data_IF_495082846879
#
_entry.id   IF_495082846879
#
_cell.length_a   1.000
_cell.length_b   1.000
_cell.length_c   1.000
_cell.angle_alpha   90.00
_cell.angle_beta   90.00
_cell.angle_gamma   90.00
#
_symmetry.space_group_name_H-M   'P 1'
#
loop_
_entity.id
_entity.type
_entity.pdbx_description
1 polymer ?
#
# COMPACT_ATOMS: atom_id res chain seq x y z
N UNK A 1 13.81 -38.24 -11.30
CA UNK A 1 12.30 -37.60 -11.10
C UNK A 1 12.89 -36.46 -11.76
N UNK A 2 11.71 -36.18 -12.76
CA UNK A 2 11.39 -34.51 -13.24
C UNK A 2 10.78 -33.94 -12.41
N UNK A 3 10.90 -32.65 -12.22
CA UNK A 3 10.06 -31.92 -11.25
C UNK A 3 8.76 -31.08 -11.88
N UNK A 4 7.62 -31.00 -11.76
CA UNK A 4 6.72 -30.44 -12.96
C UNK A 4 6.85 -28.79 -12.91
N UNK A 5 7.26 -28.40 -14.61
CA UNK A 5 7.74 -27.23 -14.50
C UNK A 5 6.96 -26.19 -14.20
N UNK A 6 5.93 -26.32 -14.05
CA UNK A 6 4.57 -25.76 -13.81
C UNK A 6 4.21 -26.05 -12.45
N UNK A 7 3.28 -25.06 -11.88
CA UNK A 7 2.00 -25.31 -10.29
C UNK A 7 1.05 -25.59 -11.05
N UNK A 8 0.29 -25.99 -10.39
CA UNK A 8 -1.63 -26.57 -10.21
C UNK A 8 -1.87 -25.72 -10.93
N UNK A 9 -1.63 -23.91 -11.20
CA UNK A 9 -2.50 -22.84 -11.37
C UNK A 9 -2.00 -22.68 -12.68
N UNK A 10 -1.20 -23.67 -13.32
CA UNK A 10 -0.35 -23.45 -15.10
C UNK A 10 0.89 -22.06 -14.78
N UNK A 11 1.56 -21.40 -13.21
CA UNK A 11 2.84 -20.82 -13.38
C UNK A 11 3.73 -21.22 -13.54
N UNK A 12 4.86 -20.98 -13.88
CA UNK A 12 6.03 -21.26 -14.30
C UNK A 12 6.84 -21.36 -12.81
N UNK A 13 7.57 -21.69 -12.81
CA UNK A 13 8.94 -22.35 -11.72
C UNK A 13 10.40 -21.39 -12.05
N UNK A 14 10.19 -21.45 -13.58
CA UNK A 14 11.56 -20.48 -14.05
C UNK A 14 11.40 -18.83 -13.93
N UNK A 15 12.83 -18.74 -13.11
CA UNK A 15 12.94 -17.80 -12.83
C UNK A 15 12.82 -17.02 -13.77
N UNK A 16 12.57 -15.43 -13.58
CA UNK A 16 12.66 -14.57 -15.15
C UNK A 16 14.36 -14.36 -15.39
N UNK A 17 14.52 -14.07 -17.17
CA UNK A 17 15.80 -13.86 -17.40
C UNK A 17 16.42 -13.30 -17.16
N UNK A 18 16.07 -12.13 -16.83
CA UNK A 18 16.55 -10.40 -16.83
C UNK A 18 16.70 -10.82 -14.67
N UNK A 19 15.80 -11.81 -14.15
CA UNK A 19 16.44 -11.96 -12.38
C UNK A 19 17.60 -12.52 -12.52
N UNK A 20 18.70 -12.27 -12.10
CA UNK A 20 19.77 -12.73 -11.57
C UNK A 20 19.53 -13.43 -10.34
N UNK A 21 20.09 -14.67 -9.90
CA UNK A 21 19.98 -15.48 -8.64
C UNK A 21 20.32 -14.74 -7.18
N UNK A 22 21.82 -13.89 -7.72
CA UNK A 22 22.60 -13.30 -6.54
C UNK A 22 21.58 -12.12 -6.07
N UNK A 23 20.69 -11.53 -6.84
CA UNK A 23 19.47 -10.72 -6.74
C UNK A 23 19.18 -10.64 -5.21
N UNK A 24 18.85 -9.77 -4.22
CA UNK A 24 18.61 -10.27 -2.63
C UNK A 24 16.93 -10.02 -3.04
N UNK A 25 16.06 -9.61 -4.52
CA UNK A 25 14.91 -9.60 -4.40
C UNK A 25 14.50 -10.94 -5.28
N UNK A 26 15.23 -11.60 -5.90
CA UNK A 26 15.21 -12.96 -6.54
C UNK A 26 14.21 -13.78 -5.87
N UNK A 27 13.98 -14.22 -4.68
CA UNK A 27 13.93 -14.90 -4.41
C UNK A 27 12.00 -14.46 -4.24
N UNK A 28 11.96 -13.21 -3.35
CA UNK A 28 10.40 -12.60 -3.39
C UNK A 28 9.50 -12.63 -5.43
N UNK A 29 10.40 -12.52 -5.92
CA UNK A 29 10.48 -11.91 -7.29
C UNK A 29 9.59 -13.77 -7.94
N UNK A 30 10.01 -14.69 -7.81
CA UNK A 30 10.03 -16.17 -7.72
C UNK A 30 8.90 -16.04 -6.97
N UNK A 31 8.16 -16.20 -5.74
CA UNK A 31 7.32 -16.15 -4.81
C UNK A 31 6.03 -15.11 -5.86
N UNK A 32 6.43 -14.21 -5.90
CA UNK A 32 5.28 -13.18 -6.85
C UNK A 32 4.80 -13.54 -8.45
N UNK A 33 5.46 -14.51 -8.66
CA UNK A 33 5.20 -15.30 -10.15
C UNK A 33 4.86 -16.49 -10.03
N UNK A 34 4.74 -17.52 -8.95
CA UNK A 34 4.16 -18.77 -8.93
C UNK A 34 2.97 -17.74 -8.39
N UNK A 35 2.70 -17.24 -7.89
CA UNK A 35 1.08 -16.88 -6.71
C UNK A 35 0.58 -15.76 -8.11
N UNK A 36 0.88 -15.44 -8.87
CA UNK A 36 0.26 -14.87 -10.43
C UNK A 36 0.04 -13.41 -10.15
N UNK A 37 0.35 -12.66 -8.86
CA UNK A 37 0.39 -11.46 -8.79
C UNK A 37 1.03 -10.30 -9.47
N UNK A 38 2.14 -10.26 -9.31
CA UNK A 38 3.24 -9.68 -10.43
C UNK A 38 3.55 -9.81 -11.57
N UNK A 39 2.79 -10.02 -13.03
CA UNK A 39 3.30 -10.99 -13.92
C UNK A 39 4.25 -10.76 -14.62
N UNK A 40 4.80 -11.35 -15.52
CA UNK A 40 6.02 -10.71 -16.26
C UNK A 40 5.34 -9.15 -17.48
N UNK A 41 6.13 -9.05 -18.10
CA UNK A 41 5.79 -7.78 -19.01
C UNK A 41 4.76 -8.65 -19.78
N UNK A 42 4.16 -7.45 -20.64
CA UNK A 42 3.05 -7.85 -21.65
C UNK A 42 3.48 -8.97 -22.63
N UNK A 43 4.81 -8.80 -23.09
CA UNK A 43 5.52 -10.16 -24.13
C UNK A 43 5.51 -11.51 -23.39
N UNK A 44 5.72 -11.63 -21.99
CA UNK A 44 5.68 -12.99 -20.78
C UNK A 44 6.76 -13.64 -20.64
N UNK A 45 8.02 -12.70 -20.81
CA UNK A 45 9.91 -12.84 -21.08
C UNK A 45 10.30 -12.53 -20.02
N UNK A 46 10.39 -10.87 -19.97
CA UNK A 46 10.95 -10.29 -19.00
C UNK A 46 10.26 -9.88 -17.51
N UNK A 47 10.98 -9.49 -16.47
CA UNK A 47 10.41 -8.98 -15.45
C UNK A 47 10.24 -7.46 -15.47
N UNK A 48 11.42 -7.00 -15.92
CA UNK A 48 11.56 -6.05 -15.55
C UNK A 48 12.21 -5.03 -14.35
N UNK A 49 13.62 -5.49 -13.71
CA UNK A 49 12.95 -5.56 -11.68
C UNK A 49 13.15 -3.69 -11.77
N UNK A 50 13.98 -2.85 -12.52
CA UNK A 50 14.32 -1.84 -12.59
C UNK A 50 13.29 -0.49 -12.79
N UNK A 51 12.10 -0.83 -13.83
CA UNK A 51 11.06 -0.38 -14.08
C UNK A 51 10.09 0.17 -13.12
N UNK A 52 10.11 1.59 -13.26
CA UNK A 52 8.98 2.01 -12.41
C UNK A 52 7.46 1.61 -12.17
N UNK A 53 6.94 1.31 -11.19
CA UNK A 53 5.39 0.61 -11.43
C UNK A 53 4.55 2.12 -11.32
N UNK A 54 3.35 2.04 -12.35
CA UNK A 54 2.39 3.16 -11.99
C UNK A 54 1.53 2.60 -11.27
N UNK A 55 0.63 3.42 -10.81
CA UNK A 55 -0.47 3.31 -10.13
C UNK A 55 -1.85 2.60 -10.38
N UNK A 56 -1.80 2.22 -12.46
CA UNK A 56 -2.70 1.78 -12.39
C UNK A 56 -2.20 0.16 -12.05
N UNK A 57 -1.21 -0.03 -12.50
CA UNK A 57 -0.12 -1.47 -12.54
C UNK A 57 -0.53 -2.00 -10.55
N UNK A 58 -0.35 -0.81 -10.27
CA UNK A 58 -0.26 -1.03 -8.55
C UNK A 58 -1.61 -1.39 -7.62
N UNK A 59 -2.46 -0.70 -8.68
CA UNK A 59 -4.14 -0.95 -8.37
C UNK A 59 -4.27 -2.57 -8.65
N UNK A 60 -3.44 -2.99 -9.83
CA UNK A 60 -4.06 -4.25 -10.20
C UNK A 60 -3.51 -5.43 -9.27
N UNK A 61 -2.53 -5.37 -8.91
CA UNK A 61 -1.87 -6.07 -8.11
C UNK A 61 -2.34 -6.12 -6.65
N UNK A 62 -2.76 -5.00 -6.36
CA UNK A 62 -3.14 -4.94 -5.30
C UNK A 62 -4.27 -5.53 -5.03
N UNK A 63 -5.59 -5.77 -6.20
CA UNK A 63 -6.59 -6.00 -6.14
C UNK A 63 -6.68 -7.92 -6.45
N UNK A 64 -5.89 -7.86 -7.17
CA UNK A 64 -5.26 -9.62 -7.72
C UNK A 64 -4.39 -10.33 -6.45
N UNK A 65 -3.83 -9.01 -5.38
CA UNK A 65 -3.71 -10.17 -4.40
C UNK A 65 -4.86 -11.25 -3.32
N UNK A 66 -6.06 -10.37 -3.54
CA UNK A 66 -7.41 -10.43 -2.22
C UNK A 66 -8.15 -11.18 -3.16
N UNK A 67 -8.18 -11.10 -4.23
CA UNK A 67 -9.29 -11.64 -5.04
C UNK A 67 -8.84 -12.09 -6.60
N UNK A 68 -9.61 -13.23 -7.15
CA UNK A 68 -9.43 -13.89 -8.43
C UNK A 68 -9.89 -12.94 -9.41
N UNK A 69 -10.12 -13.10 -10.97
CA UNK A 69 -10.81 -12.15 -11.94
C UNK A 69 -12.24 -12.47 -11.82
N UNK A 70 -12.72 -14.16 -11.55
CA UNK A 70 -14.47 -14.10 -11.04
C UNK A 70 -14.95 -13.33 -9.88
N UNK A 71 -14.18 -13.02 -8.90
CA UNK A 71 -14.77 -12.35 -7.61
C UNK A 71 -14.60 -11.25 -7.94
N UNK A 72 -13.41 -10.28 -8.92
CA UNK A 72 -14.03 -9.05 -8.84
C UNK A 72 -15.21 -8.83 -10.45
N UNK A 73 -15.56 -9.51 -11.00
CA UNK A 73 -16.26 -9.69 -11.77
C UNK A 73 -17.75 -9.46 -10.83
N UNK A 74 -17.61 -10.06 -10.18
CA UNK A 74 -18.75 -10.42 -9.42
C UNK A 74 -18.83 -9.37 -8.57
N UNK A 75 -17.84 -8.93 -7.33
CA UNK A 75 -17.88 -7.92 -6.69
C UNK A 75 -18.31 -6.71 -7.42
N UNK A 76 -18.01 -6.54 -8.74
CA UNK A 76 -18.12 -5.18 -9.62
C UNK A 76 -19.77 -5.34 -9.73
N UNK A 77 -20.65 -6.60 -9.97
CA UNK A 77 -22.08 -6.64 -10.48
C UNK A 77 -22.37 -6.47 -9.60
N UNK A 78 -21.90 -6.80 -8.23
CA UNK A 78 -23.27 -7.04 -6.88
C UNK A 78 -22.98 -5.39 -5.82
N UNK A 79 -22.51 -4.39 -6.57
CA UNK A 79 -22.02 -3.33 -6.05
C UNK A 79 -22.99 -1.79 -6.67
N UNK A 80 -24.12 -2.35 -6.78
CA UNK A 80 -25.11 -1.51 -7.28
C UNK A 80 -25.51 -0.07 -6.75
N UNK A 81 -25.36 0.29 -6.18
CA UNK A 81 -24.50 1.40 -5.25
C UNK A 81 -23.85 2.38 -5.86
N UNK A 82 -23.46 2.50 -6.64
CA UNK A 82 -21.89 2.15 -7.56
C UNK A 82 -22.23 2.48 -9.33
N UNK A 83 -23.36 2.40 -9.43
CA UNK A 83 -24.08 2.83 -10.82
C UNK A 83 -24.04 1.42 -11.92
N UNK A 84 -23.82 0.30 -11.36
CA UNK A 84 -23.03 -0.83 -11.86
C UNK A 84 -22.09 -1.15 -12.01
N UNK A 85 -21.09 -2.65 -13.24
CA UNK A 85 -20.14 -2.61 -12.93
C UNK A 85 -19.10 -2.09 -14.29
N UNK A 86 -19.89 -1.59 -15.14
CA UNK A 86 -19.24 -0.44 -16.20
C UNK A 86 -19.46 1.27 -15.95
N UNK A 87 -19.82 1.31 -14.73
CA UNK A 87 -19.88 2.70 -14.38
C UNK A 87 -18.74 3.08 -13.27
N UNK A 88 -18.11 4.43 -14.28
CA UNK A 88 -16.48 4.82 -13.70
C UNK A 88 -16.48 5.80 -12.71
N UNK A 89 -15.90 5.50 -11.28
CA UNK A 89 -15.80 6.84 -10.72
C UNK A 89 -14.96 7.45 -10.36
N UNK A 90 -13.47 7.50 -11.58
CA UNK A 90 -13.05 8.54 -11.66
C UNK A 90 -13.29 9.36 -13.40
N UNK A 91 -12.71 10.20 -13.91
CA UNK A 91 -13.33 10.84 -14.94
C UNK A 91 -11.94 10.14 -15.71
N UNK A 92 -10.60 9.92 -15.04
CA UNK A 92 -9.39 9.59 -15.86
C UNK A 92 -9.44 8.21 -16.03
N UNK A 93 -10.47 7.31 -15.66
CA UNK A 93 -10.16 5.58 -16.12
C UNK A 93 -11.40 5.07 -16.39
N UNK A 94 -11.93 5.61 -17.53
CA UNK A 94 -13.30 5.11 -18.29
C UNK A 94 -13.17 3.85 -18.05
N UNK A 95 -14.47 3.37 -18.07
CA UNK A 95 -14.70 1.43 -18.31
C UNK A 95 -13.61 1.05 -19.51
N UNK A 96 -13.60 1.33 -20.65
CA UNK A 96 -12.63 0.97 -21.62
C UNK A 96 -10.91 0.92 -21.18
N UNK A 97 -10.82 1.38 -19.60
CA UNK A 97 -9.34 1.53 -19.39
C UNK A 97 -9.07 0.13 -19.34
N UNK A 98 -8.08 -0.77 -19.69
CA UNK A 98 -7.59 -1.93 -19.29
C UNK A 98 -7.44 -2.39 -18.17
N UNK A 99 -7.73 -1.24 -16.85
CA UNK A 99 -6.93 -1.36 -15.34
C UNK A 99 -8.38 -0.91 -14.97
N UNK A 100 -9.27 -0.02 -15.28
CA UNK A 100 -10.72 0.15 -15.16
C UNK A 100 -10.90 -0.85 -13.80
N UNK A 101 -11.34 -1.70 -13.82
CA UNK A 101 -11.93 -3.02 -13.06
C UNK A 101 -10.99 -3.10 -11.95
N UNK A 102 -10.11 -3.13 -11.91
CA UNK A 102 -8.88 -3.33 -10.45
C UNK A 102 -9.04 -1.73 -9.50
N UNK A 103 -9.09 -0.26 -10.61
CA UNK A 103 -9.23 0.97 -9.77
C UNK A 103 -10.80 1.27 -8.89
N UNK A 104 -11.97 0.56 -9.94
CA UNK A 104 -13.05 0.73 -9.31
C UNK A 104 -12.75 -0.15 -8.38
N UNK A 105 -12.52 -1.80 -8.40
CA UNK A 105 -12.80 -2.25 -7.18
C UNK A 105 -12.13 -1.61 -5.85
N UNK A 106 -10.88 -0.70 -6.17
CA UNK A 106 -9.98 -0.18 -4.93
C UNK A 106 -10.95 0.62 -4.49
N UNK A 107 -11.75 1.26 -5.20
CA UNK A 107 -12.27 3.07 -5.05
C UNK A 107 -13.52 2.30 -3.99
N UNK A 108 -14.35 1.14 -4.41
CA UNK A 108 -15.30 0.47 -3.81
C UNK A 108 -15.05 0.01 -2.61
N UNK A 109 -14.05 -0.56 -2.25
CA UNK A 109 -13.25 -0.98 -1.33
C UNK A 109 -12.73 0.06 -0.28
N UNK A 110 -12.83 1.15 -0.73
CA UNK A 110 -12.28 2.48 0.22
C UNK A 110 -10.86 2.07 0.30
N UNK A 111 -9.84 1.67 -0.68
CA UNK A 111 -8.63 1.27 -0.76
C UNK A 111 -7.97 2.92 -1.10
N UNK A 112 -8.73 3.65 -2.26
CA UNK A 112 -8.22 4.52 -2.33
C UNK A 112 -9.18 5.83 -2.61
N UNK A 113 -8.77 6.86 -2.90
CA UNK A 113 -9.43 8.02 -2.32
C UNK A 113 -9.36 9.27 -4.14
N UNK A 114 -8.06 8.57 -4.52
CA UNK A 114 -7.99 9.39 -5.75
C UNK A 114 -6.94 9.94 -5.96
N UNK A 115 -6.11 10.88 -6.90
CA UNK A 115 -4.76 11.30 -6.69
C UNK A 115 -4.68 13.32 -5.98
N UNK A 116 -6.16 13.40 -6.50
CA UNK A 116 -6.48 15.08 -6.02
C UNK A 116 -7.49 15.11 -5.41
N UNK A 117 -7.16 16.54 -4.42
CA UNK A 117 -8.15 16.16 -3.30
C UNK A 117 -8.49 18.27 -3.00
N UNK A 118 -8.64 18.92 -4.38
CA UNK A 118 -9.22 19.97 -4.35
C UNK A 118 -9.89 20.54 -5.50
N UNK A 119 -10.71 21.23 -5.90
CA UNK A 119 -10.71 21.87 -6.65
C UNK A 119 -12.04 21.50 -7.87
N UNK A 120 -11.48 20.22 -8.75
CA UNK A 120 -12.14 19.85 -9.90
C UNK A 120 -13.86 19.23 -9.45
N UNK A 121 -14.53 19.74 -10.45
CA UNK A 121 -15.77 18.83 -9.83
C UNK A 121 -15.77 17.44 -10.24
N UNK A 122 -14.40 16.88 -10.84
CA UNK A 122 -14.50 15.83 -11.90
C UNK A 122 -13.61 14.57 -10.60
N UNK A 123 -13.23 13.67 -10.42
CA UNK A 123 -12.64 12.60 -9.45
C UNK A 123 -11.78 11.83 -10.10
N UNK A 124 -10.50 12.46 -10.10
CA UNK A 124 -9.35 11.57 -10.75
C UNK A 124 -8.35 10.57 -10.22
N UNK A 125 -7.90 9.58 -10.80
CA UNK A 125 -7.11 8.48 -9.92
C UNK A 125 -5.76 8.60 -10.43
N UNK A 126 -5.16 9.49 -11.62
CA UNK A 126 -4.34 9.44 -12.15
C UNK A 126 -2.97 8.08 -12.72
N UNK A 127 -4.11 7.20 -13.22
CA UNK A 127 -3.70 5.75 -13.50
C UNK A 127 -1.53 6.13 -14.11
N UNK A 128 -1.20 6.94 -14.73
CA UNK A 128 0.07 6.64 -15.44
C UNK A 128 1.41 7.48 -14.12
N UNK A 129 0.73 8.17 -12.95
CA UNK A 129 1.97 8.63 -12.03
C UNK A 129 2.53 7.35 -11.79
N UNK A 130 3.83 7.34 -11.19
CA UNK A 130 4.79 6.42 -10.30
C UNK A 130 4.02 6.79 -9.08
N UNK A 131 4.44 5.09 -8.99
CA UNK A 131 3.80 4.51 -7.86
C UNK A 131 4.86 5.19 -6.22
N UNK A 132 4.54 6.19 -5.58
CA UNK A 132 5.52 6.63 -4.37
C UNK A 132 5.12 5.40 -3.10
N UNK A 133 6.41 5.49 -2.49
CA UNK A 133 6.22 4.29 -1.23
C UNK A 133 5.33 5.10 -0.07
N UNK A 134 5.05 5.97 -0.05
CA UNK A 134 3.56 6.40 0.60
C UNK A 134 2.21 5.67 0.46
N UNK A 135 1.69 5.98 -1.67
CA UNK A 135 1.17 5.41 -1.60
C UNK A 135 0.43 4.05 -1.71
N UNK A 136 1.93 3.40 -1.86
CA UNK A 136 1.89 1.67 -1.82
C UNK A 136 1.56 1.43 -0.53
N UNK A 137 2.36 2.47 1.09
CA UNK A 137 1.69 1.98 2.08
C UNK A 137 0.25 1.81 2.50
N UNK A 138 -0.40 3.13 2.11
CA UNK A 138 -1.23 3.35 2.56
C UNK A 138 -2.16 1.95 1.34
N UNK A 139 -1.90 1.90 0.16
CA UNK A 139 -3.26 0.28 -0.41
C UNK A 139 -2.35 -0.91 0.14
N UNK A 140 -1.57 -1.02 0.42
CA UNK A 140 -1.28 -2.52 1.16
C UNK A 140 -1.73 -2.56 2.42
N UNK A 141 -1.88 -2.03 3.07
CA UNK A 141 -1.90 -1.48 4.38
C UNK A 141 -3.82 -1.96 4.30
N UNK A 142 -4.60 -0.94 3.58
CA UNK A 142 -5.75 -1.07 3.21
C UNK A 142 -6.18 -2.15 2.71
N UNK A 143 -5.39 -2.91 1.90
CA UNK A 143 -5.79 -4.09 1.09
C UNK A 143 -6.09 -5.19 2.21
N UNK A 144 -4.74 -5.29 3.26
CA UNK A 144 -4.05 -6.60 3.86
C UNK A 144 -5.12 -6.39 5.62
N UNK A 145 -5.98 -5.26 5.11
CA UNK A 145 -6.83 -5.05 6.97
C UNK A 145 -8.09 -5.08 6.08
N UNK A 146 -8.38 -5.48 5.10
CA UNK A 146 -9.79 -4.51 4.37
C UNK A 146 -10.51 -3.85 4.86
N UNK A 147 -10.09 -1.85 4.50
CA UNK A 147 -10.04 -0.92 5.23
C UNK A 147 -10.40 -0.91 6.47
N UNK A 148 -10.67 -1.80 7.40
CA UNK A 148 -10.59 -1.96 8.76
C UNK A 148 -9.25 -0.73 8.94
N UNK A 149 -10.07 0.87 9.60
CA UNK A 149 -8.65 1.51 9.70
C UNK A 149 -7.87 0.90 10.66
N UNK A 150 -6.36 1.35 10.70
CA UNK A 150 -5.66 1.29 11.38
C UNK A 150 -5.50 2.06 12.47
N UNK A 151 -6.82 1.61 13.55
CA UNK A 151 -7.40 2.62 14.59
C UNK A 151 -6.49 2.06 16.04
N UNK A 152 -6.08 0.88 15.85
CA UNK A 152 -4.96 0.28 16.62
C UNK A 152 -3.63 0.42 16.43
N UNK A 153 -2.64 1.26 16.37
CA UNK A 153 -0.98 0.73 16.36
C UNK A 153 -1.32 -0.51 17.61
N UNK A 154 -0.72 -1.33 17.71
CA UNK A 154 -1.30 -2.63 19.19
C UNK A 154 -0.88 -1.96 20.54
N UNK A 155 -1.20 -1.41 21.37
CA UNK A 155 -0.47 -0.71 22.46
C UNK A 155 -1.68 0.00 23.15
N UNK A 156 -1.54 0.00 24.64
CA UNK A 156 -2.77 0.71 24.97
C UNK A 156 -1.28 1.81 26.10
N UNK A 157 -1.40 3.03 26.05
CA UNK A 157 -0.91 4.04 27.18
C UNK A 157 -1.21 3.69 28.15
N UNK A 158 -0.86 2.45 29.25
CA UNK A 158 -1.20 2.93 30.63
C UNK A 158 0.17 3.70 31.18
N UNK A 159 -0.28 5.19 31.27
CA UNK A 159 0.15 6.18 31.74
C UNK A 159 0.48 7.67 31.80
N UNK A 160 -1.30 8.03 32.30
CA UNK A 160 -1.35 9.33 32.58
C UNK A 160 -2.52 8.90 33.70
N UNK A 161 -1.63 8.28 34.78
CA UNK A 161 -2.21 8.72 36.18
C UNK A 161 -2.05 10.28 36.52
N UNK A 162 -2.91 10.94 37.16
CA UNK A 162 -3.25 12.35 37.00
C UNK A 162 -3.21 13.14 36.82
N UNK A 163 -4.55 13.05 35.96
CA UNK A 163 -5.50 14.27 35.40
C UNK A 163 -5.02 15.46 35.65
N UNK A 164 -5.03 15.90 34.54
CA UNK A 164 -4.97 17.22 33.69
C UNK A 164 -5.05 16.96 32.06
N UNK A 165 -5.62 17.15 31.70
CA UNK A 165 -5.84 17.21 30.12
C UNK A 165 -4.96 18.81 29.88
N UNK A 166 -4.08 18.49 28.75
CA UNK A 166 -3.44 20.36 28.23
C UNK A 166 -4.21 20.61 27.68
N UNK A 167 -5.16 21.76 28.43
CA UNK A 167 -6.11 23.23 27.57
C UNK A 167 -4.91 23.26 25.79
N UNK A 168 -5.03 22.73 24.95
CA UNK A 168 -4.08 23.04 23.77
C UNK A 168 -4.52 21.82 22.94
N UNK A 169 -5.35 22.38 21.58
CA UNK A 169 -5.72 21.70 20.87
C UNK A 169 -5.21 21.11 20.19
N UNK A 170 -5.03 19.45 19.50
CA UNK A 170 -4.06 18.81 18.88
C UNK A 170 -5.58 18.51 17.83
N UNK A 171 -6.94 18.35 17.87
CA UNK A 171 -7.87 18.17 17.13
C UNK A 171 -8.22 19.25 16.41
N UNK A 172 -8.89 19.40 14.99
CA UNK A 172 -9.62 20.45 14.25
C UNK A 172 -10.89 20.12 14.77
N UNK A 173 -11.63 21.85 14.81
CA UNK A 173 -13.27 21.22 15.44
C UNK A 173 -13.56 20.57 14.31
N UNK A 174 -14.43 19.74 14.99
CA UNK A 174 -15.38 18.74 14.74
C UNK A 174 -15.44 17.28 14.98
N UNK A 175 -14.03 17.11 15.43
CA UNK A 175 -13.82 15.61 16.02
C UNK A 175 -14.34 15.68 17.74
N UNK A 176 -15.43 15.12 18.02
CA UNK A 176 -16.04 15.44 18.92
C UNK A 176 -16.12 13.34 19.00
N UNK A 177 -15.41 12.53 19.72
CA UNK A 177 -16.19 11.22 20.32
C UNK A 177 -14.86 10.31 21.52
N UNK A 178 -15.71 10.51 22.54
CA UNK A 178 -15.38 10.21 23.81
C UNK A 178 -14.79 8.72 23.63
N UNK A 179 -13.72 8.83 24.36
CA UNK A 179 -12.82 7.67 25.17
C UNK A 179 -13.99 7.37 26.26
N UNK A 180 -14.67 7.29 26.75
CA UNK A 180 -14.99 7.59 27.63
C UNK A 180 -16.54 6.92 28.22
N UNK A 181 -16.97 5.81 27.43
CA UNK A 181 -18.45 5.71 27.88
C UNK A 181 -18.68 4.02 26.82
N UNK A 182 -17.57 3.71 26.11
CA UNK A 182 -17.94 1.83 25.74
C UNK A 182 -16.39 1.33 25.58
N UNK A 183 -16.35 0.64 26.73
CA UNK A 183 -14.65 0.22 27.38
C UNK A 183 -13.41 -0.58 26.58
N UNK A 184 -13.68 0.09 25.07
CA UNK A 184 -12.78 -0.54 23.86
C UNK A 184 -11.69 0.76 23.77
N UNK A 185 -11.93 2.22 23.53
CA UNK A 185 -10.71 3.08 23.82
C UNK A 185 -10.05 3.15 22.05
N UNK A 186 -11.03 3.00 20.89
CA UNK A 186 -10.53 2.78 20.29
C UNK A 186 -9.71 4.68 19.27
N UNK A 187 -9.46 5.01 20.12
CA UNK A 187 -8.66 6.36 19.56
C UNK A 187 -7.56 5.91 18.80
N UNK A 188 -7.02 7.07 17.76
CA UNK A 188 -5.61 6.72 17.29
C UNK A 188 -4.60 6.97 18.13
N UNK A 189 -4.00 5.74 18.82
CA UNK A 189 -3.16 5.70 19.54
C UNK A 189 -1.40 5.74 18.81
N UNK A 190 -0.93 7.25 19.56
CA UNK A 190 0.38 7.90 18.54
C UNK A 190 0.90 6.65 19.69
N UNK A 191 2.34 5.73 19.75
CA UNK A 191 3.27 5.10 20.27
C UNK A 191 4.29 6.56 20.79
N UNK A 192 5.28 6.62 21.76
CA UNK A 192 5.79 7.48 21.59
C UNK A 192 7.47 7.44 20.61
N UNK A 193 7.04 6.08 20.33
CA UNK A 193 8.53 5.42 19.45
C UNK A 193 7.96 5.40 18.44
N UNK A 194 8.89 6.28 17.39
CA UNK A 194 8.68 6.39 15.97
C UNK A 194 9.85 5.75 15.68
N UNK A 195 9.23 5.00 14.56
CA UNK A 195 10.39 3.77 14.15
C UNK A 195 11.34 4.32 12.97
N UNK A 196 10.49 5.64 11.86
CA UNK A 196 11.40 6.20 10.98
C UNK A 196 11.55 7.78 11.22
N UNK A 197 12.54 8.15 11.51
CA UNK A 197 13.13 10.02 11.98
C UNK A 197 12.82 10.27 11.08
N UNK A 198 12.50 10.41 9.79
CA UNK A 198 11.96 10.76 8.50
C UNK A 198 10.42 11.02 8.17
N UNK A 199 9.58 10.57 9.37
CA UNK A 199 8.25 10.01 8.73
C UNK A 199 7.68 10.26 10.63
N UNK A 200 7.50 11.48 10.85
CA UNK A 200 6.97 11.85 12.23
C UNK A 200 5.98 11.60 11.97
N UNK A 201 5.25 11.71 13.41
CA UNK A 201 3.71 11.89 13.64
C UNK A 201 3.35 13.26 14.21
N UNK A 202 3.04 14.33 12.43
CA UNK A 202 2.63 15.62 12.28
C UNK A 202 1.40 15.81 12.27
N UNK A 203 0.53 16.76 12.22
CA UNK A 203 -1.07 17.34 11.70
C UNK A 203 -0.52 17.28 10.15
N UNK A 204 -1.10 16.77 9.42
CA UNK A 204 -1.20 16.19 7.78
C UNK A 204 -0.34 15.49 7.07
N UNK A 205 0.24 14.57 8.27
CA UNK A 205 1.11 13.55 7.79
C UNK A 205 0.18 12.24 8.08
N UNK A 206 -1.18 12.53 7.06
CA UNK A 206 -1.99 11.00 6.80
C UNK A 206 -1.09 9.94 6.62
N UNK A 207 0.26 9.69 5.93
CA UNK A 207 0.76 8.17 6.05
C UNK A 207 1.04 7.64 7.21
N UNK A 208 1.74 8.37 8.02
CA UNK A 208 2.10 8.12 9.40
C UNK A 208 1.92 6.58 9.67
N UNK A 209 0.57 6.52 9.81
CA UNK A 209 -0.05 5.46 10.86
C UNK A 209 -0.12 3.72 9.72
N UNK A 210 -0.22 4.51 8.34
CA UNK A 210 0.04 2.89 7.85
C UNK A 210 1.47 2.61 7.28
N UNK A 211 2.60 3.49 7.57
CA UNK A 211 4.05 3.15 6.90
C UNK A 211 4.35 2.54 8.67
N UNK A 212 3.93 3.10 9.42
CA UNK A 212 3.91 2.46 11.20
C UNK A 212 3.39 1.04 11.29
N UNK A 213 2.41 0.83 10.43
CA UNK A 213 1.49 -0.64 10.68
C UNK A 213 2.56 -1.83 9.42
N UNK A 214 2.89 -1.38 8.70
CA UNK A 214 3.63 -1.65 7.88
C UNK A 214 5.01 -2.20 8.05
N UNK A 215 5.50 -1.37 9.24
CA UNK A 215 6.76 -1.75 10.05
C UNK A 215 6.81 -2.43 11.60
N UNK A 216 5.31 -2.88 11.72
CA UNK A 216 4.86 -3.86 12.67
C UNK A 216 4.19 -5.34 12.01
N UNK A 217 4.15 -4.82 10.98
CA UNK A 217 3.81 -6.72 10.45
C UNK A 217 4.87 -6.96 9.54
N UNK A 218 6.14 -6.36 9.71
CA UNK A 218 7.29 -6.27 9.40
C UNK A 218 7.95 -6.35 7.87
N UNK A 219 6.37 -5.63 7.21
CA UNK A 219 6.76 -5.42 5.34
C UNK A 219 7.37 -4.84 5.47
N UNK A 220 8.10 -3.96 6.21
CA UNK A 220 9.07 -2.81 5.91
C UNK A 220 10.37 -2.99 6.77
N UNK A 221 11.52 -2.49 6.13
CA UNK A 221 12.44 -2.40 7.24
C UNK A 221 12.69 -0.95 7.32
N UNK A 222 12.39 -0.22 6.33
CA UNK A 222 12.71 1.33 5.75
C UNK A 222 14.09 1.13 5.18
N UNK A 223 15.10 2.10 5.04
CA UNK A 223 15.86 2.54 4.50
C UNK A 223 17.53 2.13 4.87
N UNK A 224 17.07 2.64 6.49
CA UNK A 224 18.05 2.35 7.47
C UNK A 224 17.41 1.99 8.46
N UNK A 225 18.18 1.11 9.14
CA UNK A 225 17.87 0.36 10.60
C UNK A 225 18.16 1.18 11.58
N UNK A 226 18.67 2.49 11.70
CA UNK A 226 18.99 3.91 12.69
C UNK A 226 20.33 3.40 13.25
N UNK A 227 20.98 4.33 14.03
CA UNK A 227 22.79 4.84 14.21
C UNK A 227 22.83 2.99 15.13
N UNK A 228 21.67 2.38 16.12
CA UNK A 228 22.11 1.01 16.47
C UNK A 228 21.50 -0.31 15.85
N UNK A 229 21.25 0.02 14.86
CA UNK A 229 20.88 -1.50 13.94
C UNK A 229 19.64 -2.11 14.51
N UNK A 230 19.19 -1.65 15.53
CA UNK A 230 18.02 -2.23 15.79
C UNK A 230 17.02 -2.11 15.56
N UNK A 231 16.87 -1.26 14.57
CA UNK A 231 15.54 -0.89 13.37
C UNK A 231 14.71 0.06 14.14
N UNK A 232 15.03 0.84 15.19
CA UNK A 232 14.22 2.07 15.92
C UNK A 232 15.26 3.29 15.31
N UNK A 233 14.13 4.50 15.13
CA UNK A 233 14.72 5.56 14.73
C UNK A 233 16.00 5.66 12.96
N UNK A 234 15.02 4.48 12.50
CA UNK A 234 15.57 4.68 10.90
C UNK A 234 15.14 5.46 10.40
N UNK A 235 15.05 5.35 9.03
CA UNK A 235 14.67 6.38 7.79
C UNK A 235 13.68 5.34 7.15
N UNK A 236 12.76 5.96 6.47
CA UNK A 236 12.07 4.93 5.58
C UNK A 236 11.67 5.56 3.80
N UNK A 237 12.47 7.01 3.98
CA UNK A 237 12.39 8.06 2.63
C UNK A 237 11.67 7.91 1.78
N UNK A 238 10.21 9.00 2.14
CA UNK A 238 9.09 9.18 1.63
C UNK A 238 9.40 9.73 0.66
N UNK A 239 8.94 9.22 -0.75
CA UNK A 239 9.03 10.23 -2.60
C UNK A 239 8.33 11.56 -2.20
N UNK A 240 9.09 12.58 -2.23
CA UNK A 240 9.23 13.57 -1.68
C UNK A 240 7.98 14.39 -1.36
N UNK A 241 8.37 15.42 0.24
CA UNK A 241 7.56 16.02 0.49
C UNK A 241 7.95 17.41 0.28
N UNK A 242 7.83 18.14 -1.08
CA UNK A 242 8.77 19.66 -1.59
C UNK A 242 10.61 19.30 -1.66
N UNK A 243 10.72 19.76 -2.92
CA UNK A 243 12.17 20.04 -2.97
C UNK A 243 12.74 19.00 -4.43
N UNK A 244 13.28 19.69 -5.34
CA UNK A 244 13.32 19.17 -6.98
C UNK A 244 14.34 17.95 -6.87
N UNK A 245 13.66 16.74 -7.29
CA UNK A 245 14.85 15.54 -7.34
C UNK A 245 16.30 15.69 -7.98
N UNK A 246 17.40 15.43 -6.91
CA UNK A 246 18.47 15.00 -7.92
C UNK A 246 18.08 14.20 -9.13
N UNK A 247 19.10 14.08 -10.19
CA UNK A 247 18.39 13.01 -11.30
C UNK A 247 18.65 12.09 -10.68
N UNK A 248 17.62 11.11 -10.81
CA UNK A 248 17.31 9.68 -10.52
C UNK A 248 16.07 9.24 -10.13
N UNK A 249 14.96 10.13 -9.96
CA UNK A 249 13.69 9.98 -9.24
C UNK A 249 13.89 9.27 -7.51
N UNK A 250 14.07 10.35 -6.78
CA UNK A 250 13.53 9.99 -5.13
C UNK A 250 12.20 9.88 -5.16
N UNK A 251 11.75 7.99 -4.55
CA UNK A 251 11.05 7.44 -4.23
C UNK A 251 9.68 6.99 -4.96
N UNK A 252 9.72 6.90 -6.06
CA UNK A 252 9.21 6.30 -7.01
C UNK A 252 9.85 4.36 -6.52
N UNK A 253 8.68 3.60 -6.40
CA UNK A 253 9.34 2.30 -6.80
C UNK A 253 9.32 1.46 -7.49
N UNK A 254 10.07 1.09 -7.92
CA UNK A 254 10.64 -0.37 -9.09
C UNK A 254 10.16 -1.66 -9.05
N UNK A 255 9.77 -2.62 -9.80
CA UNK A 255 9.04 -3.49 -9.94
C UNK A 255 9.49 -4.06 -8.86
N UNK A 256 10.70 -4.24 -8.70
CA UNK A 256 11.52 -5.50 -7.94
C UNK A 256 10.95 -5.29 -6.48
N UNK A 257 11.27 -3.63 -6.33
CA UNK A 257 10.91 -3.39 -4.76
C UNK A 257 9.54 -3.47 -4.48
N UNK A 258 8.43 -3.32 -5.58
CA UNK A 258 6.77 -3.34 -5.13
C UNK A 258 6.80 -5.13 -4.75
N UNK A 259 7.54 -5.84 -5.41
CA UNK A 259 7.08 -7.36 -5.96
C UNK A 259 7.85 -7.65 -4.31
N UNK A 260 8.54 -7.60 -3.80
CA UNK A 260 9.04 -7.63 -1.98
C UNK A 260 7.98 -7.12 -1.14
N UNK A 261 7.55 -6.03 -1.47
CA UNK A 261 6.60 -5.53 -0.25
C UNK A 261 5.18 -6.28 -0.65
N UNK A 262 4.75 -6.63 -1.79
CA UNK A 262 3.13 -7.51 -2.03
C UNK A 262 3.57 -9.23 -1.83
N UNK A 263 5.01 -9.78 -1.98
CA UNK A 263 4.89 -10.58 -1.38
C UNK A 263 4.87 -11.14 0.40
N UNK A 264 5.41 -9.87 0.90
CA UNK A 264 5.98 -9.41 2.55
C UNK A 264 4.72 -9.45 3.22
N UNK A 265 3.60 -8.27 2.22
CA UNK A 265 2.31 -8.21 2.30
C UNK A 265 1.03 -9.49 2.61
N UNK A 266 1.29 -10.44 1.74
CA UNK A 266 -0.15 -11.16 1.72
C UNK A 266 0.63 -12.59 1.83
N UNK A 267 1.89 -12.83 1.58
CA UNK A 267 2.33 -14.16 1.68
C UNK A 267 3.93 -14.54 2.82
N UNK A 268 3.30 -14.61 4.24
CA UNK A 268 4.15 -15.00 4.91
C UNK A 268 4.17 -16.54 5.35
#
# INVERSE_FOLDING_TARGET
MSFPEVDPYGNSYQAYTDVPSSSPFAGMIRIAKQVGIVPADALGSTFQPTREVTRSEMARWTVLSQMNEAAITDFLANTPQFGGPTTASFADVPSTHPDFRYVETMYRRGYTRGCFNTGDALRRYCPADPTTRKDMAVFLIRAKLNNVFPSTLSGCPTGAINGTTPAGGIFPPGIITACGELGDNFGLFVTGLNYFTDNPAITGNDNYVYIQKMRELRITNGTSLGPNQDGRNGTYTLGVLSGAPPAGHPGNLTREQIASFMVRAFFH
#
